data_IF_795442658667
#
_entry.id   IF_795442658667
#
_cell.length_a   1.000
_cell.length_b   1.000
_cell.length_c   1.000
_cell.angle_alpha   90.00
_cell.angle_beta   90.00
_cell.angle_gamma   90.00
#
_symmetry.space_group_name_H-M   'P 1'
#
loop_
_entity.id
_entity.type
_entity.pdbx_description
1 polymer ?
#
# COMPACT_ATOMS: atom_id res chain seq x y z
N UNK A 1 -1.98 8.65 -2.07
CA UNK A 1 -0.89 7.19 -2.26
C UNK A 1 -1.76 6.04 -2.18
N UNK A 2 -3.10 6.27 -1.36
CA UNK A 2 -4.52 6.05 -1.44
C UNK A 2 -4.86 5.27 -2.69
N UNK A 3 -4.81 6.44 -3.79
CA UNK A 3 -4.95 5.99 -5.09
C UNK A 3 -4.89 5.02 -6.01
N UNK A 4 -3.60 4.64 -5.59
CA UNK A 4 -3.42 3.66 -6.87
C UNK A 4 -3.63 2.42 -7.26
N UNK A 5 -3.67 1.56 -5.61
CA UNK A 5 -4.97 0.69 -6.14
C UNK A 5 -6.44 0.44 -6.74
N UNK A 6 -6.55 2.12 -6.27
CA UNK A 6 -8.01 3.04 -6.46
C UNK A 6 -8.19 3.28 -7.68
N UNK A 7 -7.34 3.20 -8.31
CA UNK A 7 -7.08 3.77 -10.09
C UNK A 7 -7.17 2.59 -10.97
N UNK A 8 -6.34 1.49 -10.28
CA UNK A 8 -6.21 0.17 -11.09
C UNK A 8 -7.38 -0.16 -10.90
N UNK A 9 -8.50 -0.15 -9.92
CA UNK A 9 -9.66 -0.92 -9.80
C UNK A 9 -10.44 -0.10 -11.01
N UNK A 10 -10.41 1.35 -10.16
CA UNK A 10 -11.73 2.00 -11.64
C UNK A 10 -11.07 1.37 -13.14
N UNK A 11 -9.77 0.84 -13.28
CA UNK A 11 -9.64 0.42 -14.47
C UNK A 11 -9.82 -0.65 -15.17
N UNK A 12 -10.10 -1.64 -14.01
CA UNK A 12 -10.56 -2.38 -14.35
C UNK A 12 -11.35 -3.36 -14.98
N UNK A 13 -12.54 -2.99 -15.32
CA UNK A 13 -13.68 -3.00 -16.82
C UNK A 13 -12.71 -3.09 -18.03
N UNK A 14 -12.23 -1.72 -18.36
CA UNK A 14 -11.49 -1.87 -19.26
C UNK A 14 -10.03 -2.65 -19.72
N UNK A 15 -9.74 -3.39 -18.62
CA UNK A 15 -8.40 -3.81 -18.99
C UNK A 15 -8.84 -5.78 -18.35
N UNK A 16 -10.25 -6.07 -18.48
CA UNK A 16 -10.40 -6.92 -17.80
C UNK A 16 -9.37 -7.92 -16.17
N UNK A 17 -9.38 -6.45 -15.18
CA UNK A 17 -8.39 -7.00 -14.29
C UNK A 17 -9.31 -7.27 -12.74
N UNK A 18 -8.91 -8.67 -12.28
CA UNK A 18 -9.51 -8.74 -10.97
C UNK A 18 -8.87 -8.22 -9.95
N UNK A 19 -10.25 -7.24 -9.64
CA UNK A 19 -10.23 -6.17 -8.51
C UNK A 19 -9.53 -6.85 -6.92
N UNK A 20 -9.74 -7.96 -7.18
CA UNK A 20 -8.80 -8.61 -5.86
C UNK A 20 -7.57 -9.23 -5.74
N UNK A 21 -7.23 -9.17 -6.94
CA UNK A 21 -5.62 -9.43 -7.14
C UNK A 21 -4.32 -8.24 -7.32
N UNK A 22 -5.12 -7.34 -6.85
CA UNK A 22 -3.80 -6.02 -7.46
C UNK A 22 -2.92 -5.81 -5.97
N UNK A 23 -1.54 -6.34 -6.22
CA UNK A 23 -0.87 -5.63 -5.58
C UNK A 23 0.40 -4.78 -5.98
N UNK A 24 1.16 -4.41 -5.08
CA UNK A 24 1.92 -3.51 -5.33
C UNK A 24 3.19 -4.15 -5.17
N UNK A 25 4.02 -3.39 -6.09
CA UNK A 25 5.76 -3.99 -6.01
C UNK A 25 6.55 -3.05 -6.30
N UNK A 26 7.63 -2.51 -5.36
CA UNK A 26 8.52 -1.17 -5.50
C UNK A 26 9.95 -1.44 -4.67
N UNK A 27 10.82 -0.82 -5.18
CA UNK A 27 12.28 -0.73 -5.21
C UNK A 27 13.01 0.59 -3.80
N UNK A 28 13.62 -0.07 -3.02
CA UNK A 28 14.59 0.96 -2.22
C UNK A 28 13.09 1.99 -1.50
N UNK A 29 13.38 3.60 -1.97
CA UNK A 29 12.59 4.55 -1.05
C UNK A 29 10.77 4.03 -1.36
N UNK A 30 10.87 3.57 -2.64
CA UNK A 30 9.51 2.95 -3.08
C UNK A 30 8.86 1.94 -2.20
N UNK A 31 9.74 1.28 -1.29
CA UNK A 31 9.22 0.07 -0.68
C UNK A 31 8.73 0.30 0.62
N UNK A 32 9.52 1.30 1.14
CA UNK A 32 9.02 1.97 2.02
C UNK A 32 7.56 2.36 2.25
N UNK A 33 7.57 3.85 0.96
CA UNK A 33 5.75 3.95 0.12
C UNK A 33 5.22 2.82 0.29
N UNK A 34 5.49 1.76 -0.38
CA UNK A 34 4.38 0.69 -0.23
C UNK A 34 4.39 -0.04 0.87
N UNK A 35 5.37 0.08 1.98
CA UNK A 35 4.57 -0.65 3.14
C UNK A 35 3.75 0.22 3.74
N UNK A 36 3.90 1.57 3.74
CA UNK A 36 2.91 2.73 4.24
C UNK A 36 1.41 2.55 3.44
N UNK A 37 1.64 2.14 2.12
CA UNK A 37 0.13 2.10 1.52
C UNK A 37 -0.74 0.85 1.77
N UNK A 38 0.45 -0.53 2.14
CA UNK A 38 -0.24 -1.52 2.61
C UNK A 38 -0.46 -1.45 3.63
N UNK A 39 -0.22 -0.60 4.65
CA UNK A 39 -0.35 -0.78 6.48
C UNK A 39 -1.20 0.62 6.90
N UNK A 40 -1.40 1.90 6.14
CA UNK A 40 -2.44 3.11 6.26
C UNK A 40 -3.28 3.00 5.35
N UNK A 41 -3.45 2.02 4.85
CA UNK A 41 -5.11 2.03 3.98
C UNK A 41 -6.48 2.52 4.81
N UNK A 42 -6.30 1.98 5.92
CA UNK A 42 -7.81 2.85 6.79
C UNK A 42 -7.75 4.23 6.83
N UNK A 43 -6.36 5.19 6.53
CA UNK A 43 -6.53 6.76 5.97
C UNK A 43 -7.64 6.90 5.18
N UNK A 44 -7.76 7.99 5.30
CA UNK A 44 -8.73 8.84 4.29
C UNK A 44 -8.07 10.21 3.76
N UNK A 45 -7.87 10.30 2.73
CA UNK A 45 -7.64 11.68 2.19
C UNK A 45 -8.56 12.49 2.70
N UNK A 46 -7.80 13.94 3.74
CA UNK A 46 -8.86 14.91 4.11
C UNK A 46 -9.42 15.49 2.83
N UNK A 47 -10.59 15.92 2.66
CA UNK A 47 -11.14 16.79 1.72
C UNK A 47 -11.36 15.58 0.45
N UNK A 48 -11.44 14.77 0.82
CA UNK A 48 -11.66 13.94 -0.94
C UNK A 48 -13.20 14.23 -1.20
N UNK A 49 -12.88 14.30 -2.31
CA UNK A 49 -14.19 14.98 -3.42
C UNK A 49 -13.97 14.05 -4.53
N UNK A 50 -13.18 13.13 -4.91
CA UNK A 50 -13.00 12.65 -6.46
C UNK A 50 -13.68 10.82 -5.68
N UNK A 51 -14.32 10.26 -7.14
CA UNK A 51 -15.18 9.27 -6.27
C UNK A 51 -14.31 7.75 -6.69
N UNK A 52 -13.01 7.98 -6.57
CA UNK A 52 -11.48 7.44 -7.06
C UNK A 52 -10.90 6.94 -5.47
N UNK A 53 -11.17 8.36 -4.23
CA UNK A 53 -11.14 8.03 -3.56
C UNK A 53 -11.94 7.15 -2.36
N UNK A 54 -13.42 7.16 -2.90
CA UNK A 54 -13.87 6.28 -2.04
C UNK A 54 -13.77 4.47 -2.82
N UNK A 55 -13.00 4.19 -3.33
CA UNK A 55 -12.33 3.04 -3.83
C UNK A 55 -11.34 2.27 -2.63
N UNK A 56 -11.41 1.12 -2.73
CA UNK A 56 -10.98 0.66 -1.37
C UNK A 56 -9.31 0.76 -2.11
N UNK A 57 -8.28 1.02 -1.13
CA UNK A 57 -6.85 1.01 -1.61
C UNK A 57 -5.99 0.57 -1.37
N UNK A 58 -6.69 -0.46 -0.11
CA UNK A 58 -5.78 -1.77 0.69
C UNK A 58 -5.28 -2.71 -0.41
N UNK A 59 -3.70 -2.71 -1.06
CA UNK A 59 -3.19 -3.84 -1.77
C UNK A 59 -3.88 -5.13 -1.42
N UNK A 60 -3.85 -6.75 -2.48
CA UNK A 60 -4.26 -7.45 -1.51
C UNK A 60 -2.72 -8.32 -1.27
N UNK A 61 -1.68 -7.72 -1.50
CA UNK A 61 -0.28 -8.12 -1.42
C UNK A 61 0.93 -6.97 -1.84
N UNK A 62 1.94 -6.91 -1.18
CA UNK A 62 2.84 -5.73 -1.52
C UNK A 62 4.42 -6.80 -1.68
N UNK A 63 5.13 -6.91 -2.62
CA UNK A 63 6.92 -7.14 -2.46
C UNK A 63 7.58 -5.63 -2.46
N UNK A 64 8.27 -5.82 -1.56
CA UNK A 64 9.22 -4.68 -1.07
C UNK A 64 10.60 -4.96 -1.13
N UNK A 65 11.25 -4.63 -2.27
CA UNK A 65 12.95 -4.63 -3.43
C UNK A 65 13.81 -3.74 -1.95
N UNK A 66 14.74 -4.60 -1.65
CA UNK A 66 15.32 -3.92 -0.80
C UNK A 66 15.02 -1.74 0.08
N UNK A 67 13.37 -2.19 0.68
CA UNK A 67 13.08 -1.29 1.22
C UNK A 67 14.00 -0.07 2.30
N UNK A 68 14.27 0.78 1.56
CA UNK A 68 14.94 2.08 2.30
C UNK A 68 14.12 2.16 3.86
N UNK A 69 14.92 2.84 5.24
CA UNK A 69 14.56 3.47 6.08
C UNK A 69 13.32 3.16 6.81
N UNK A 70 12.66 1.77 7.12
CA UNK A 70 11.88 1.09 7.59
C UNK A 70 11.82 0.85 8.69
N UNK A 71 13.28 1.21 9.79
CA UNK A 71 13.69 0.53 11.01
C UNK A 71 14.58 1.91 12.01
N UNK A 72 14.17 1.91 13.47
CA UNK A 72 14.43 2.45 13.76
C UNK A 72 15.79 2.25 14.30
N UNK A 73 16.74 3.51 14.51
CA UNK A 73 18.51 3.24 14.25
C UNK A 73 18.41 2.45 15.60
N UNK A 74 17.80 1.76 16.66
CA UNK A 74 18.37 1.77 17.75
C UNK A 74 17.67 0.02 18.06
N UNK A 75 16.57 0.01 17.78
CA UNK A 75 15.79 -1.31 18.30
C UNK A 75 15.27 -2.09 16.99
N UNK A 76 15.87 -1.91 15.74
CA UNK A 76 15.41 -2.79 14.52
C UNK A 76 13.85 -3.01 14.49
N UNK A 77 12.71 -1.56 15.36
CA UNK A 77 11.31 -1.82 15.61
C UNK A 77 10.98 -1.20 13.70
N UNK A 78 9.93 -1.37 14.11
CA UNK A 78 9.22 -0.53 12.59
C UNK A 78 8.91 0.63 13.09
N UNK A 79 9.47 1.98 12.36
CA UNK A 79 8.51 3.03 12.18
C UNK A 79 7.37 2.78 12.85
N UNK A 80 6.84 3.96 13.10
CA UNK A 80 5.34 4.08 13.58
C UNK A 80 4.50 4.56 12.77
N UNK A 81 5.03 4.84 11.60
CA UNK A 81 4.78 5.25 10.15
C UNK A 81 4.31 4.21 9.26
N UNK A 82 4.52 3.03 10.38
CA UNK A 82 4.23 1.17 9.35
C UNK A 82 3.00 0.88 10.37
N UNK A 83 2.28 0.81 10.32
CA UNK A 83 1.08 -0.05 11.42
C UNK A 83 1.08 -1.11 10.91
N UNK A 84 1.57 -2.44 11.80
CA UNK A 84 1.01 -3.74 11.13
C UNK A 84 -0.23 -4.30 12.49
N UNK A 85 -1.27 -4.42 11.65
CA UNK A 85 -2.54 -5.15 12.26
C UNK A 85 -2.77 -6.76 11.10
N UNK A 86 -4.04 -6.97 12.11
CA UNK A 86 -4.29 -8.03 11.37
C UNK A 86 -5.40 -7.82 10.06
N UNK A 87 -5.26 -6.57 9.45
CA UNK A 87 -5.94 -6.36 8.22
C UNK A 87 -4.48 -6.62 7.52
N UNK A 88 -3.68 -5.96 7.44
CA UNK A 88 -2.53 -5.84 6.89
C UNK A 88 -2.32 -6.64 5.69
N UNK A 89 -2.38 -6.41 4.60
CA UNK A 89 -1.92 -7.80 3.32
C UNK A 89 -0.90 -8.93 3.58
N UNK A 90 -0.47 -9.88 3.22
CA UNK A 90 0.76 -10.15 2.94
C UNK A 90 1.79 -9.40 2.00
N UNK A 91 2.79 -9.54 3.00
CA UNK A 91 4.19 -8.29 2.65
C UNK A 91 4.89 -9.47 2.35
N UNK A 92 6.18 -9.15 1.59
CA UNK A 92 7.21 -10.33 0.73
C UNK A 92 8.28 -9.21 0.95
N UNK A 93 9.55 -9.81 1.45
CA UNK A 93 10.89 -8.78 1.59
C UNK A 93 11.35 -9.54 0.31
N UNK A 94 12.84 -9.10 -0.34
CA UNK A 94 13.39 -9.30 -1.31
C UNK A 94 14.64 -8.43 -1.35
#
# INVERSE_FOLDING_TARGET
>A
MIETKSYAQNLSAKFNIDTNKIGVIRFSAGGNLSARAATNFKLKALDSTDKIDKIPSRPDSALLIYPGSMSTAEDRHLITEIPVDVDTPPVFFL
#
